data_IF_381438508611
#
_entry.id   IF_381438508611
#
_cell.length_a   1.000
_cell.length_b   1.000
_cell.length_c   1.000
_cell.angle_alpha   90.00
_cell.angle_beta   90.00
_cell.angle_gamma   90.00
#
_symmetry.space_group_name_H-M   'P 1'
#
loop_
_entity.id
_entity.type
_entity.pdbx_description
1 polymer ?
#
# COMPACT_ATOMS: atom_id res chain seq x y z
N UNK A 1 -18.52 -11.13 -4.25
CA UNK A 1 -17.24 -12.19 -4.70
C UNK A 1 -16.30 -11.63 -3.89
N UNK A 2 -16.00 -12.19 -2.62
CA UNK A 2 -14.28 -11.70 -1.49
C UNK A 2 -12.76 -11.76 -2.80
N UNK A 3 -12.40 -10.49 -3.13
CA UNK A 3 -11.16 -11.25 -4.02
C UNK A 3 -10.57 -11.58 -3.04
N UNK A 4 -9.15 -12.26 -3.41
CA UNK A 4 -8.50 -12.89 -2.22
C UNK A 4 -7.58 -11.96 -2.00
N UNK A 5 -7.00 -12.12 -0.72
CA UNK A 5 -5.94 -11.24 -0.33
C UNK A 5 -4.63 -11.04 -1.14
N UNK A 6 -4.33 -12.37 -2.37
CA UNK A 6 -3.60 -12.23 -3.25
C UNK A 6 -3.92 -11.68 -4.58
N UNK A 7 -4.92 -11.39 -5.07
CA UNK A 7 -5.62 -10.97 -6.03
C UNK A 7 -5.65 -9.45 -5.75
N UNK A 8 -5.88 -8.91 -4.43
CA UNK A 8 -6.04 -7.26 -4.16
C UNK A 8 -4.59 -7.17 -4.54
N UNK A 9 -3.56 -7.55 -4.08
CA UNK A 9 -1.88 -7.11 -3.94
C UNK A 9 -1.14 -7.05 -5.32
N UNK A 10 -1.48 -8.33 -6.12
CA UNK A 10 -1.76 -7.92 -7.67
C UNK A 10 -1.93 -6.88 -8.12
N UNK A 11 -2.97 -6.30 -7.78
CA UNK A 11 -3.80 -5.02 -8.16
C UNK A 11 -2.93 -3.82 -7.81
N UNK A 12 -2.94 -3.76 -6.65
CA UNK A 12 -1.95 -2.88 -6.07
C UNK A 12 -0.34 -2.95 -6.71
N UNK A 13 0.02 -3.96 -7.07
CA UNK A 13 1.53 -3.97 -7.56
C UNK A 13 1.36 -3.24 -9.00
N UNK A 14 0.02 -3.99 -9.70
CA UNK A 14 0.07 -3.56 -11.02
C UNK A 14 -0.38 -1.89 -11.24
N UNK A 15 -1.07 -1.30 -10.32
CA UNK A 15 -1.55 0.21 -10.48
C UNK A 15 -0.70 0.87 -9.78
N UNK A 16 0.01 0.43 -8.61
CA UNK A 16 1.12 1.61 -8.06
C UNK A 16 1.93 1.55 -7.57
N UNK A 17 2.57 0.39 -7.83
CA UNK A 17 3.89 0.45 -7.99
C UNK A 17 4.86 1.24 -8.00
N UNK A 18 4.22 2.30 -9.54
CA UNK A 18 5.33 3.77 -9.85
C UNK A 18 5.20 4.39 -8.68
N UNK A 19 4.05 4.56 -7.82
CA UNK A 19 3.90 5.59 -6.76
C UNK A 19 4.91 5.10 -5.44
N UNK A 20 4.77 4.05 -5.22
CA UNK A 20 5.40 3.54 -3.91
C UNK A 20 7.27 2.78 -4.03
N UNK A 21 7.51 3.00 -5.31
CA UNK A 21 9.14 2.61 -5.66
C UNK A 21 9.98 3.47 -4.79
N UNK A 22 10.97 3.10 -4.60
CA UNK A 22 12.37 3.88 -3.45
C UNK A 22 12.88 5.14 -4.27
N UNK A 23 12.88 4.98 -5.71
CA UNK A 23 12.81 5.69 -6.83
C UNK A 23 12.10 7.25 -6.71
N UNK A 24 12.59 8.27 -6.79
CA UNK A 24 11.44 9.07 -7.16
C UNK A 24 11.06 9.54 -6.14
N UNK A 25 10.44 11.45 -5.91
CA UNK A 25 9.47 11.45 -5.18
C UNK A 25 8.50 11.25 -5.13
N UNK A 26 7.72 11.58 -4.03
CA UNK A 26 6.18 11.16 -3.41
C UNK A 26 5.44 11.57 -4.90
N UNK A 27 4.72 11.11 -5.30
CA UNK A 27 3.73 11.26 -6.61
C UNK A 27 2.05 11.22 -6.29
N UNK A 28 1.08 11.94 -6.32
CA UNK A 28 0.22 11.86 -6.30
C UNK A 28 -0.28 10.50 -7.23
N UNK A 29 -1.21 9.69 -6.78
CA UNK A 29 -2.09 8.48 -7.23
C UNK A 29 -2.51 8.67 -8.52
N UNK A 30 -2.71 7.83 -9.48
CA UNK A 30 -3.33 7.07 -10.25
C UNK A 30 -4.93 7.49 -9.69
N UNK A 31 -6.01 7.56 -10.39
CA UNK A 31 -7.20 7.08 -10.34
C UNK A 31 -7.43 5.62 -10.29
N UNK A 32 -6.89 4.76 -11.49
CA UNK A 32 -6.74 2.96 -11.39
C UNK A 32 -5.81 3.11 -10.10
N UNK A 33 -4.44 3.48 -9.34
CA UNK A 33 -4.39 3.18 -7.99
C UNK A 33 -5.43 2.93 -6.90
N UNK A 34 -5.78 4.48 -7.02
CA UNK A 34 -6.67 4.72 -6.11
C UNK A 34 -8.20 3.77 -6.08
N UNK A 35 -8.63 3.17 -7.36
CA UNK A 35 -9.69 2.40 -7.12
C UNK A 35 -9.40 1.09 -6.36
N UNK A 36 -8.10 0.40 -6.52
CA UNK A 36 -7.64 -1.09 -5.60
C UNK A 36 -7.68 -0.19 -4.67
N UNK A 37 -7.06 0.54 -3.88
CA UNK A 37 -6.60 0.68 -2.61
C UNK A 37 -7.64 1.11 -1.85
N UNK A 38 -9.03 1.64 -2.36
CA UNK A 38 -10.01 1.80 -1.55
C UNK A 38 -10.67 0.36 -1.28
N UNK A 39 -10.77 -0.52 -2.72
CA UNK A 39 -11.47 -2.08 -2.10
C UNK A 39 -10.51 -2.90 -1.37
N UNK A 40 -9.21 -2.84 -1.21
CA UNK A 40 -8.17 -3.72 -0.63
C UNK A 40 -8.27 -3.78 1.30
N UNK A 41 -8.46 -4.93 1.41
CA UNK A 41 -7.91 -4.96 2.85
C UNK A 41 -6.63 -4.94 3.71
N UNK A 42 -6.34 -3.90 3.81
CA UNK A 42 -4.86 -3.29 4.35
C UNK A 42 -4.56 -4.15 5.14
N UNK A 43 -5.36 -4.98 6.69
CA UNK A 43 -5.08 -6.19 7.05
C UNK A 43 -4.00 -7.22 6.58
N UNK A 44 -4.80 -7.70 5.53
CA UNK A 44 -4.43 -8.85 4.59
C UNK A 44 -3.48 -8.14 3.81
N UNK A 45 -3.07 -7.41 3.03
CA UNK A 45 -1.99 -7.25 2.11
C UNK A 45 -0.72 -6.73 3.45
N UNK A 46 -1.19 -5.99 4.23
CA UNK A 46 -0.06 -5.91 5.83
C UNK A 46 0.77 -7.27 6.21
N UNK A 47 0.28 -8.33 5.96
CA UNK A 47 0.65 -9.75 6.05
C UNK A 47 1.33 -10.52 5.20
N UNK A 48 1.05 -10.22 3.68
CA UNK A 48 1.43 -10.38 2.74
C UNK A 48 3.48 -9.69 2.38
N UNK A 49 3.45 -8.78 3.31
CA UNK A 49 4.98 -7.37 2.82
C UNK A 49 5.62 -8.69 4.06
N UNK A 50 6.82 -9.16 3.16
CA UNK A 50 7.93 -9.48 3.15
C UNK A 50 9.23 -8.73 3.75
N UNK A 51 10.22 -8.65 4.13
CA UNK A 51 11.62 -7.88 4.10
C UNK A 51 11.72 -7.81 2.58
N UNK A 52 11.66 -8.63 1.71
CA UNK A 52 12.24 -8.32 0.11
C UNK A 52 11.15 -7.17 -0.18
N UNK A 53 9.65 -7.05 0.35
CA UNK A 53 8.64 -5.87 -0.60
C UNK A 53 8.82 -4.79 0.02
N UNK A 54 9.62 -4.75 1.73
CA UNK A 54 10.20 -3.37 2.28
C UNK A 54 11.08 -2.93 1.68
N UNK A 55 12.08 -4.47 1.50
CA UNK A 55 13.26 -3.46 0.55
C UNK A 55 13.07 -3.00 -0.82
N UNK A 56 12.31 -3.50 -2.07
CA UNK A 56 11.71 -2.73 -2.97
C UNK A 56 11.15 -1.86 -2.81
N UNK A 57 10.14 -1.56 -2.04
CA UNK A 57 8.87 0.07 -1.94
C UNK A 57 9.40 0.87 -0.69
N UNK A 58 9.10 1.91 -0.68
CA UNK A 58 8.66 2.86 0.28
C UNK A 58 7.86 2.68 0.76
N UNK A 59 7.80 2.15 2.09
CA UNK A 59 6.64 2.32 2.94
C UNK A 59 5.86 3.44 3.93
N UNK A 60 6.90 4.61 3.69
CA UNK A 60 6.36 6.17 3.59
C UNK A 60 5.44 6.60 2.55
N UNK A 61 5.32 6.52 1.32
CA UNK A 61 4.83 6.27 -0.24
C UNK A 61 4.08 5.47 -0.39
N UNK A 62 4.26 4.13 0.64
CA UNK A 62 2.45 3.21 0.77
C UNK A 62 1.21 3.70 1.57
N UNK A 63 1.96 4.24 2.64
CA UNK A 63 1.19 5.27 3.70
C UNK A 63 0.38 6.39 3.05
N UNK A 64 1.67 7.21 2.26
CA UNK A 64 1.16 7.95 1.45
C UNK A 64 -0.19 8.33 0.17
N UNK A 65 0.17 7.43 -0.40
CA UNK A 65 -0.77 6.62 -1.59
C UNK A 65 -1.76 6.16 -1.22
N UNK A 66 -2.11 5.36 0.09
CA UNK A 66 -3.19 4.76 0.87
C UNK A 66 -4.01 6.33 1.31
N UNK A 67 -3.16 7.02 1.93
CA UNK A 67 -4.39 8.09 2.51
C UNK A 67 -4.41 9.40 1.88
N UNK A 68 -4.08 9.64 0.35
CA UNK A 68 -4.15 10.02 -0.47
C UNK A 68 -5.27 9.58 -1.44
N UNK A 69 -5.59 8.14 -1.53
CA UNK A 69 -6.49 7.85 -1.93
C UNK A 69 -8.17 7.94 -0.73
N UNK A 70 -7.95 8.10 0.08
CA UNK A 70 -8.51 8.23 1.28
C UNK A 70 -8.91 7.04 2.16
N UNK A 71 -7.90 5.84 1.78
CA UNK A 71 -7.99 4.93 3.18
C UNK A 71 -7.95 5.22 4.33
N UNK A 72 -7.95 5.32 5.36
CA UNK A 72 -8.24 5.03 6.83
C UNK A 72 -7.31 3.64 6.86
N UNK A 73 -6.27 4.58 7.22
CA UNK A 73 -5.09 3.49 8.09
C UNK A 73 -4.81 3.62 9.35
N UNK A 74 -5.05 2.90 10.36
CA UNK A 74 -5.27 2.85 11.62
C UNK A 74 -3.14 3.45 12.35
N UNK A 75 -2.71 4.36 12.98
CA UNK A 75 -1.92 4.56 13.34
C UNK A 75 -0.97 3.32 14.05
N UNK A 76 0.17 2.47 13.97
CA UNK A 76 0.02 1.21 14.59
C UNK A 76 -0.58 0.30 13.96
N UNK A 77 -0.80 0.16 13.02
CA UNK A 77 -0.86 -0.93 12.11
C UNK A 77 0.66 -0.99 11.81
N UNK A 78 0.62 -2.72 11.70
CA UNK A 78 2.09 -3.02 11.29
C UNK A 78 1.94 -4.04 9.26
N UNK A 79 2.42 -3.40 9.04
CA UNK A 79 2.86 -3.72 8.02
C UNK A 79 4.50 -4.40 7.81
N UNK A 80 4.55 -6.24 7.52
CA UNK A 80 5.90 -6.75 8.04
C UNK A 80 6.42 -5.76 9.29
N UNK A 81 8.06 -5.96 9.09
CA UNK A 81 8.37 -4.52 10.42
C UNK A 81 8.44 -3.41 10.63
N UNK A 82 7.52 -2.95 9.21
CA UNK A 82 6.97 -1.41 9.12
C UNK A 82 5.95 -1.24 10.54
N UNK A 83 6.34 0.15 10.73
CA UNK A 83 4.84 0.37 11.83
C UNK A 83 4.25 1.86 11.21
N UNK A 84 3.24 2.13 10.98
CA UNK A 84 2.13 3.17 10.19
C UNK A 84 3.06 4.46 11.56
N UNK A 85 3.12 5.50 11.28
CA UNK A 85 3.37 6.49 12.14
C UNK A 85 2.27 7.44 12.48
N UNK A 86 2.33 7.94 13.64
CA UNK A 86 1.02 8.66 13.72
C UNK A 86 1.15 9.64 12.93
N UNK A 87 0.10 9.99 12.38
CA UNK A 87 -0.24 10.98 11.35
C UNK A 87 -0.01 12.75 11.84
#
# INVERSE_FOLDING_TARGET
MAQSCQANALGLVSQCENYVRKSGPKAKPSWGCCAVVKIVDVTCVCKLVSKEIEDAIDMEKVVYVARSCGKKIASGTKCGSYTVPRA
#
